data_IF_241735163305
#
_entry.id   IF_241735163305
#
_cell.length_a   1.000
_cell.length_b   1.000
_cell.length_c   1.000
_cell.angle_alpha   90.00
_cell.angle_beta   90.00
_cell.angle_gamma   90.00
#
_symmetry.space_group_name_H-M   'P 1'
#
loop_
_entity.id
_entity.type
_entity.pdbx_description
1 polymer ?
#
# COMPACT_ATOMS: atom_id res chain seq x y z
N UNK A 1 10.86 -20.73 9.53
CA UNK A 1 9.46 -20.30 8.92
C UNK A 1 9.91 -19.59 7.65
N UNK A 2 9.18 -19.96 6.42
CA UNK A 2 9.97 -18.81 5.64
C UNK A 2 8.32 -18.16 4.92
N UNK A 3 8.17 -16.93 5.37
CA UNK A 3 7.36 -16.07 4.90
C UNK A 3 6.92 -16.19 3.20
N UNK A 4 5.82 -16.30 2.94
CA UNK A 4 5.40 -16.65 1.57
C UNK A 4 4.66 -14.69 1.54
N UNK A 5 5.06 -14.08 -0.01
CA UNK A 5 4.64 -13.11 -0.52
C UNK A 5 3.55 -13.40 -1.33
N UNK A 6 2.74 -13.21 -1.53
CA UNK A 6 1.51 -12.91 -3.02
C UNK A 6 1.40 -11.58 -3.42
N UNK A 7 1.34 -11.32 -4.68
CA UNK A 7 0.92 -10.20 -5.60
C UNK A 7 -0.37 -10.85 -6.48
N UNK A 8 -1.40 -9.86 -6.45
CA UNK A 8 -1.91 -10.09 -7.16
C UNK A 8 -2.59 -8.89 -8.19
N UNK A 9 -2.91 -8.64 -9.63
CA UNK A 9 -3.33 -7.39 -10.24
C UNK A 9 -4.19 -8.03 -10.94
N UNK A 10 -5.62 -7.13 -11.18
CA UNK A 10 -6.44 -7.20 -11.39
C UNK A 10 -7.25 -5.85 -11.79
N UNK A 11 -8.18 -5.82 -13.07
CA UNK A 11 -8.69 -4.81 -13.77
C UNK A 11 -10.13 -4.93 -12.75
N UNK A 12 -10.35 -4.09 -12.73
CA UNK A 12 -12.22 -3.64 -11.60
C UNK A 12 -12.84 -3.11 -12.75
N UNK A 13 -13.75 -3.64 -13.43
CA UNK A 13 -15.02 -3.11 -14.25
C UNK A 13 -16.35 -2.73 -13.79
N UNK A 14 -16.96 -1.48 -13.47
CA UNK A 14 -16.93 -0.72 -14.60
C UNK A 14 -15.81 0.65 -14.20
N UNK A 15 -15.14 0.48 -13.38
CA UNK A 15 -14.34 2.16 -12.89
C UNK A 15 -12.92 2.26 -13.75
N UNK A 16 -13.40 1.35 -14.70
CA UNK A 16 -12.03 1.26 -15.72
C UNK A 16 -10.09 1.42 -14.38
N UNK A 17 -10.48 0.67 -13.30
CA UNK A 17 -8.87 0.70 -12.35
C UNK A 17 -8.31 -0.67 -12.63
N UNK A 18 -7.09 -0.23 -12.32
CA UNK A 18 -6.31 -2.13 -11.76
C UNK A 18 -5.87 -1.61 -10.23
N UNK A 19 -6.26 -2.81 -9.39
CA UNK A 19 -6.33 -3.18 -8.25
C UNK A 19 -4.97 -3.87 -8.00
N UNK A 20 -3.74 -3.27 -7.18
CA UNK A 20 -2.94 -4.72 -6.78
C UNK A 20 -3.16 -5.13 -5.42
N UNK A 21 -2.83 -5.90 -4.88
CA UNK A 21 -3.20 -6.38 -3.57
C UNK A 21 -1.88 -6.97 -3.05
N UNK A 22 -0.86 -6.97 -2.40
CA UNK A 22 0.00 -7.34 -1.90
C UNK A 22 0.15 -8.08 -0.60
N UNK A 23 0.10 -9.23 0.05
CA UNK A 23 -0.08 -10.04 1.14
C UNK A 23 1.27 -10.58 1.38
N UNK A 24 1.25 -10.94 2.86
CA UNK A 24 2.37 -11.68 3.49
C UNK A 24 1.46 -12.57 4.15
N UNK A 25 2.33 -13.67 5.04
CA UNK A 25 1.97 -15.01 5.49
C UNK A 25 2.33 -15.04 6.92
N UNK A 26 3.17 -13.35 7.06
CA UNK A 26 3.78 -13.27 8.79
C UNK A 26 2.43 -12.92 9.53
N UNK A 27 3.31 -12.12 10.75
CA UNK A 27 2.21 -11.45 11.50
C UNK A 27 1.50 -10.44 11.66
N UNK A 28 1.76 -9.88 10.44
CA UNK A 28 0.92 -8.60 9.88
C UNK A 28 1.80 -7.46 10.40
N UNK A 29 1.44 -6.28 10.40
CA UNK A 29 1.47 -4.92 11.09
C UNK A 29 1.31 -4.96 12.23
N UNK A 30 2.27 -4.34 13.27
CA UNK A 30 1.51 -3.81 14.34
C UNK A 30 0.41 -2.76 14.33
N UNK A 31 -0.42 -2.51 15.46
CA UNK A 31 -1.16 -1.28 15.12
C UNK A 31 -0.56 0.17 15.15
N UNK A 32 0.54 0.33 15.65
CA UNK A 32 1.03 1.61 15.82
C UNK A 32 1.82 1.88 14.40
N UNK A 33 2.16 0.61 13.78
CA UNK A 33 2.54 0.83 12.27
C UNK A 33 1.27 1.05 11.21
N UNK A 34 0.59 0.40 11.75
CA UNK A 34 -0.77 0.76 10.99
C UNK A 34 -1.68 1.99 11.43
N UNK A 35 -1.57 2.30 12.59
CA UNK A 35 -2.00 3.63 12.55
C UNK A 35 -0.94 5.37 11.88
N UNK A 36 0.63 4.75 12.07
CA UNK A 36 1.06 5.71 11.27
C UNK A 36 1.24 5.63 9.91
N UNK A 37 0.88 4.94 9.61
CA UNK A 37 0.48 4.79 7.52
C UNK A 37 -0.20 5.34 7.93
N UNK A 38 -1.70 4.93 8.26
CA UNK A 38 -2.93 5.75 8.22
C UNK A 38 -3.37 7.63 8.14
N UNK A 39 -2.52 7.58 9.30
CA UNK A 39 -2.69 8.96 9.97
C UNK A 39 -1.58 9.92 9.04
N UNK A 40 -1.23 9.62 7.63
CA UNK A 40 0.61 10.32 6.88
C UNK A 40 1.48 10.58 7.54
N UNK A 41 1.69 10.36 9.02
CA UNK A 41 2.37 10.76 9.61
C UNK A 41 4.02 10.36 9.57
N UNK A 42 5.30 11.75 8.82
CA UNK A 42 5.95 11.45 7.58
C UNK A 42 6.57 10.66 9.22
N UNK A 43 7.33 9.28 9.04
CA UNK A 43 8.02 8.52 9.64
C UNK A 43 9.94 9.19 9.31
N UNK A 44 9.88 10.57 9.87
CA UNK A 44 11.18 10.73 10.11
C UNK A 44 11.77 10.22 11.53
N UNK A 45 11.78 8.88 11.51
CA UNK A 45 12.90 8.06 12.38
C UNK A 45 13.97 7.75 11.52
N UNK A 46 14.86 8.34 12.14
CA UNK A 46 16.45 8.24 11.63
C UNK A 46 16.89 6.78 11.38
N UNK A 47 16.13 5.57 11.61
CA UNK A 47 16.35 4.10 11.47
C UNK A 47 15.75 4.24 9.61
N UNK A 48 15.10 4.75 8.87
CA UNK A 48 14.75 4.43 7.70
C UNK A 48 13.45 3.30 7.62
N UNK A 49 13.30 2.83 8.50
CA UNK A 49 12.10 2.07 8.80
C UNK A 49 11.11 1.93 7.71
N UNK A 50 10.63 3.17 7.52
CA UNK A 50 9.59 3.63 6.61
C UNK A 50 9.47 4.24 5.53
N UNK A 51 10.93 4.71 5.00
CA UNK A 51 10.86 5.11 3.52
C UNK A 51 10.31 5.28 2.54
N UNK A 52 10.67 3.23 2.35
CA UNK A 52 10.04 2.57 1.24
C UNK A 52 8.31 2.95 1.10
N UNK A 53 7.14 2.82 2.04
CA UNK A 53 5.79 2.89 1.92
C UNK A 53 6.08 4.53 1.45
N UNK A 54 6.51 5.60 2.09
CA UNK A 54 6.79 6.67 1.73
C UNK A 54 7.29 7.86 0.59
N UNK A 55 7.75 6.75 -0.18
CA UNK A 55 8.46 6.96 -1.46
C UNK A 55 7.21 6.15 -2.79
N UNK A 56 6.80 5.33 -1.28
CA UNK A 56 5.30 4.73 -2.71
C UNK A 56 4.17 5.93 -2.71
N UNK A 57 3.77 6.19 -1.43
CA UNK A 57 3.06 7.53 -1.57
C UNK A 57 3.02 8.33 -2.18
N UNK A 58 4.47 8.96 -2.09
CA UNK A 58 4.64 10.33 -2.65
C UNK A 58 4.73 10.10 -4.44
N UNK A 59 5.29 8.78 -4.93
CA UNK A 59 5.16 8.72 -5.97
C UNK A 59 3.66 8.42 -7.08
N UNK A 60 2.69 7.96 -6.10
CA UNK A 60 1.67 8.13 -6.20
C UNK A 60 0.54 9.21 -6.69
N UNK A 61 1.51 9.71 -5.42
CA UNK A 61 0.38 11.65 -5.40
C UNK A 61 1.30 12.00 -6.76
N UNK A 62 2.41 11.64 -7.00
CA UNK A 62 3.43 12.58 -8.18
C UNK A 62 2.31 12.29 -9.47
N UNK A 63 2.31 11.19 -9.98
CA UNK A 63 2.04 10.36 -10.94
C UNK A 63 0.12 10.24 -11.39
N UNK A 64 -0.54 10.61 -9.93
CA UNK A 64 -1.72 9.88 -10.49
C UNK A 64 -2.52 11.19 -9.84
N UNK A 65 -1.64 12.20 -8.70
CA UNK A 65 -2.49 13.17 -7.99
C UNK A 65 -3.54 12.57 -7.00
N UNK A 66 -4.86 12.75 -7.03
CA UNK A 66 -6.00 11.95 -6.10
C UNK A 66 -5.99 11.28 -6.18
N UNK A 67 -5.99 10.41 -7.52
CA UNK A 67 -6.65 9.38 -8.73
C UNK A 67 -6.49 7.97 -7.67
N UNK A 68 -5.09 7.86 -7.79
CA UNK A 68 -4.81 6.60 -6.90
C UNK A 68 -5.29 6.64 -5.34
N UNK A 69 -5.14 4.90 -4.78
CA UNK A 69 -5.74 5.03 -3.37
C UNK A 69 -5.08 4.43 -3.08
N UNK A 70 -4.29 4.29 -1.44
CA UNK A 70 -3.39 3.10 -1.29
C UNK A 70 -4.08 2.66 0.42
N UNK A 71 -4.15 1.25 0.94
CA UNK A 71 -4.79 0.85 1.94
C UNK A 71 -3.82 -0.11 2.71
N UNK A 72 -3.77 -0.09 3.77
CA UNK A 72 -3.16 -0.62 4.51
C UNK A 72 -3.88 -1.67 5.80
N UNK A 73 -4.07 -3.08 6.33
CA UNK A 73 -4.36 -3.63 7.19
C UNK A 73 -4.00 -5.05 7.07
N UNK A 74 -4.33 -5.95 8.14
CA UNK A 74 -4.18 -6.91 8.35
C UNK A 74 -5.27 -7.98 8.19
N UNK A 75 -4.63 -9.24 7.22
CA UNK A 75 -5.52 -10.23 7.13
C UNK A 75 -4.82 -11.37 6.77
N UNK A 76 -4.64 -12.42 8.01
CA UNK A 76 -3.78 -13.81 8.32
C UNK A 76 -2.12 -13.55 7.42
N UNK A 77 -1.81 -12.06 7.55
CA UNK A 77 -0.50 -11.46 7.21
C UNK A 77 -0.87 -9.84 7.45
N UNK A 78 0.20 -9.31 5.91
CA UNK A 78 0.14 -8.05 6.11
C UNK A 78 -0.60 -7.43 4.58
N UNK A 79 -1.39 -6.71 4.80
CA UNK A 79 -1.76 -6.11 3.48
C UNK A 79 -2.19 -5.13 3.01
N UNK A 80 -1.09 -4.81 1.86
CA UNK A 80 -1.66 -3.21 1.35
C UNK A 80 -2.23 -3.86 -0.22
N UNK A 81 -3.29 -2.64 -0.58
CA UNK A 81 -4.20 -2.55 -1.90
C UNK A 81 -3.59 -1.02 -2.18
N UNK A 82 -3.62 -0.94 -3.35
CA UNK A 82 -3.34 -0.14 -4.21
C UNK A 82 -4.38 0.08 -5.66
N UNK A 83 -4.83 1.08 -5.57
CA UNK A 83 -5.94 1.23 -6.50
C UNK A 83 -5.34 2.44 -7.39
N UNK A 84 -5.47 1.95 -8.64
CA UNK A 84 -4.84 2.84 -9.65
C UNK A 84 -5.75 3.36 -11.24
N UNK A 85 -5.90 4.18 -11.27
CA UNK A 85 -6.69 4.59 -12.46
C UNK A 85 -5.93 3.91 -14.04
N UNK A 86 -6.76 3.14 -14.99
CA UNK A 86 -6.08 2.55 -16.58
C UNK A 86 -5.62 4.07 -17.14
N UNK A 87 -6.23 5.03 -16.91
CA UNK A 87 -6.25 6.36 -18.12
C UNK A 87 -6.08 7.45 -17.09
N UNK A 88 -5.12 8.45 -17.66
CA UNK A 88 -4.51 9.36 -17.03
C UNK A 88 -5.68 10.60 -17.41
N UNK A 89 -6.33 11.72 -16.47
CA UNK A 89 -7.28 12.73 -16.96
C UNK A 89 -6.52 13.59 -17.23
#
# INVERSE_FOLDING_TARGET
>A
MTNLIFVYAMLVSPDERMKIRIQDTGKGFSNEVLRQMQENINPINDSGEHIGIWNVKRRLWLLYQNQADIAFHNDHGAVIEIGLPLRQG
#
